data_IF_442197787057
#
_entry.id   IF_442197787057
#
_cell.length_a   1.000
_cell.length_b   1.000
_cell.length_c   1.000
_cell.angle_alpha   90.00
_cell.angle_beta   90.00
_cell.angle_gamma   90.00
#
_symmetry.space_group_name_H-M   'P 1'
#
loop_
_entity.id
_entity.type
_entity.pdbx_description
1 polymer ?
#
# COMPACT_ATOMS: atom_id res chain seq x y z
N UNK A 1 4.44 29.73 -0.68
CA UNK A 1 3.30 29.18 -0.12
C UNK A 1 3.76 27.73 -0.21
N UNK A 2 4.66 27.26 -0.07
CA UNK A 2 4.72 25.69 0.26
C UNK A 2 4.63 25.67 1.47
N UNK A 3 4.54 26.15 2.63
CA UNK A 3 3.68 26.06 4.13
C UNK A 3 2.31 25.69 3.77
N UNK A 4 1.71 26.76 3.57
CA UNK A 4 0.45 26.57 3.28
C UNK A 4 -0.16 25.23 2.92
N UNK A 5 0.48 24.69 1.59
CA UNK A 5 0.32 23.65 0.78
C UNK A 5 0.22 22.53 2.04
N UNK A 6 1.45 22.02 2.84
CA UNK A 6 2.01 21.24 3.89
C UNK A 6 0.44 21.29 4.93
N UNK A 7 0.25 22.35 5.33
CA UNK A 7 -0.73 22.99 6.62
C UNK A 7 -2.14 22.26 6.16
N UNK A 8 -2.55 22.05 4.95
CA UNK A 8 -3.87 21.72 4.15
C UNK A 8 -3.54 20.24 4.04
N UNK A 9 -2.66 19.77 3.75
CA UNK A 9 -2.80 18.29 3.78
C UNK A 9 -2.21 17.63 4.84
N UNK A 10 -1.76 18.08 5.81
CA UNK A 10 -2.16 18.11 7.24
C UNK A 10 -2.89 17.93 7.62
N UNK A 11 -3.85 19.14 7.61
CA UNK A 11 -5.65 18.93 8.17
C UNK A 11 -6.32 17.76 7.66
N UNK A 12 -6.00 17.80 6.26
CA UNK A 12 -6.87 16.80 5.72
C UNK A 12 -6.60 15.50 5.99
N UNK A 13 -5.51 14.45 5.97
CA UNK A 13 -4.59 13.79 6.52
C UNK A 13 -5.85 13.38 8.31
N UNK A 14 -5.45 14.45 9.13
CA UNK A 14 -5.81 14.56 10.74
C UNK A 14 -7.32 14.66 10.52
N UNK A 15 -8.18 14.68 9.53
CA UNK A 15 -9.26 14.85 9.80
C UNK A 15 -10.04 13.83 8.78
N UNK A 16 -9.27 12.66 8.34
CA UNK A 16 -9.28 11.44 7.57
C UNK A 16 -10.16 11.58 6.50
N UNK A 17 -10.03 12.96 5.77
CA UNK A 17 -10.54 13.24 4.48
C UNK A 17 -9.82 11.75 3.19
N UNK A 18 -10.54 11.19 2.97
CA UNK A 18 -10.15 10.73 1.38
C UNK A 18 -10.51 11.86 0.42
N UNK A 19 -9.43 12.39 -0.29
CA UNK A 19 -9.23 13.17 -0.96
C UNK A 19 -8.53 12.77 -2.28
N UNK A 20 -8.33 12.89 -3.40
CA UNK A 20 -7.51 12.81 -4.49
C UNK A 20 -6.45 14.55 -5.17
N UNK A 21 -4.93 13.95 -4.22
CA UNK A 21 -4.20 15.42 -4.33
C UNK A 21 -3.63 15.42 -5.73
N UNK A 22 -3.55 16.25 -6.20
CA UNK A 22 -2.90 16.83 -7.77
C UNK A 22 -1.55 17.82 -7.94
N UNK A 23 -0.26 17.51 -7.52
CA UNK A 23 0.53 18.46 -7.05
C UNK A 23 1.27 19.02 -8.60
N UNK A 24 1.23 19.65 -9.36
CA UNK A 24 2.22 20.39 -10.50
C UNK A 24 3.19 20.54 -10.11
N UNK A 25 4.23 20.28 -11.02
CA UNK A 25 5.70 19.92 -10.90
C UNK A 25 5.43 21.71 -11.08
N UNK A 26 6.86 22.38 -10.37
CA UNK A 26 7.01 23.82 -10.82
C UNK A 26 7.77 24.55 -11.58
N UNK A 27 8.56 23.33 -12.58
CA UNK A 27 8.68 23.86 -14.03
C UNK A 27 7.57 23.39 -15.13
N UNK A 28 6.29 23.10 -14.53
CA UNK A 28 5.31 22.76 -15.75
C UNK A 28 5.36 21.36 -16.15
N UNK A 29 6.18 20.46 -15.84
CA UNK A 29 6.69 19.49 -17.08
C UNK A 29 5.56 18.40 -16.55
N UNK A 30 4.76 18.51 -15.90
CA UNK A 30 3.94 16.91 -15.28
C UNK A 30 3.59 17.63 -13.82
N UNK A 31 2.23 16.56 -13.63
CA UNK A 31 0.96 16.26 -12.36
C UNK A 31 1.77 15.09 -11.99
N UNK A 32 1.90 14.81 -10.60
CA UNK A 32 1.95 13.70 -9.65
C UNK A 32 0.64 13.59 -9.00
N UNK A 33 -0.13 12.80 -9.33
CA UNK A 33 -1.73 12.76 -8.61
C UNK A 33 -1.33 11.08 -7.63
N UNK A 34 -2.29 11.47 -5.84
CA UNK A 34 -1.96 10.08 -5.48
C UNK A 34 -3.67 10.87 -5.02
N UNK A 35 -4.35 9.59 -4.00
CA UNK A 35 -5.53 8.96 -2.90
C UNK A 35 -4.61 9.42 -1.91
N UNK A 36 -5.53 10.51 -0.85
CA UNK A 36 -4.81 10.40 0.41
C UNK A 36 -4.80 9.19 1.65
N UNK A 37 -5.96 8.57 1.11
CA UNK A 37 -5.79 7.03 1.67
C UNK A 37 -4.62 6.27 1.71
N UNK A 38 -3.59 6.91 0.55
CA UNK A 38 -2.71 5.60 0.60
C UNK A 38 -0.74 6.63 1.37
N UNK A 39 -0.78 7.38 1.62
CA UNK A 39 -0.63 8.06 2.60
C UNK A 39 -0.46 7.41 4.22
N UNK A 40 -1.87 7.01 4.57
CA UNK A 40 -2.24 6.89 6.08
C UNK A 40 -1.92 5.16 5.70
N UNK A 41 -0.98 5.03 6.71
CA UNK A 41 -0.67 3.66 7.21
C UNK A 41 -1.42 2.63 7.81
N UNK A 42 -2.03 1.86 7.63
CA UNK A 42 -2.54 1.09 8.49
C UNK A 42 -1.62 0.22 9.33
N UNK A 43 -2.10 -0.34 10.56
CA UNK A 43 -1.21 -1.55 11.48
C UNK A 43 -1.61 -2.59 10.97
N UNK A 44 -0.25 -3.18 10.27
CA UNK A 44 0.27 -4.30 9.53
C UNK A 44 0.55 -5.51 10.55
N UNK A 45 -0.12 -6.54 10.80
CA UNK A 45 0.44 -7.77 11.89
C UNK A 45 1.41 -8.24 11.36
N UNK A 46 2.24 -8.70 11.84
CA UNK A 46 3.27 -9.90 11.79
C UNK A 46 3.18 -10.76 10.39
N UNK A 47 2.01 -11.31 10.04
CA UNK A 47 1.71 -12.30 9.10
C UNK A 47 1.27 -11.41 8.16
N UNK A 48 0.85 -10.26 7.95
CA UNK A 48 0.52 -9.55 6.74
C UNK A 48 1.94 -9.02 6.31
N UNK A 49 2.90 -8.62 7.46
CA UNK A 49 4.60 -8.29 6.90
C UNK A 49 4.66 -9.30 6.56
N UNK A 50 5.18 -10.75 6.66
CA UNK A 50 5.53 -11.43 6.13
C UNK A 50 4.83 -11.97 4.57
N UNK A 51 3.63 -12.39 4.61
CA UNK A 51 2.83 -11.97 2.96
C UNK A 51 3.46 -11.08 2.04
N UNK A 52 3.42 -9.93 2.36
CA UNK A 52 4.15 -8.64 1.82
C UNK A 52 5.77 -9.21 1.32
N UNK A 53 6.77 -9.79 2.13
CA UNK A 53 7.68 -10.19 1.85
C UNK A 53 7.75 -10.90 1.07
N UNK A 54 7.38 -12.17 1.52
CA UNK A 54 7.07 -13.32 0.66
C UNK A 54 6.85 -13.01 -1.18
N UNK A 55 5.39 -11.59 -1.53
CA UNK A 55 5.33 -11.27 -2.88
C UNK A 55 6.55 -10.19 -3.16
N UNK A 56 7.22 -9.65 -2.18
CA UNK A 56 8.72 -8.82 -2.58
C UNK A 56 9.78 -10.00 -3.37
N UNK A 57 10.06 -11.23 -2.65
CA UNK A 57 10.63 -12.22 -2.91
C UNK A 57 10.39 -12.73 -4.12
N UNK A 58 9.00 -12.06 -4.49
CA UNK A 58 8.70 -13.29 -6.13
C UNK A 58 7.52 -13.79 -5.92
N UNK A 59 7.11 -14.28 -4.81
CA UNK A 59 6.07 -15.24 -4.57
C UNK A 59 4.44 -14.83 -5.28
N UNK A 60 3.95 -15.27 -6.33
CA UNK A 60 2.64 -14.12 -6.76
C UNK A 60 1.17 -14.72 -6.42
N UNK A 61 1.65 -16.15 -6.18
CA UNK A 61 0.36 -17.25 -6.18
C UNK A 61 0.15 -17.48 -4.35
N UNK A 62 -1.07 -17.33 -4.06
CA UNK A 62 -1.69 -17.68 -2.61
C UNK A 62 -0.88 -19.31 -2.27
N UNK A 63 -0.86 -19.61 -3.49
CA UNK A 63 -0.39 -21.27 -2.35
C UNK A 63 1.36 -21.35 -2.71
N UNK A 64 1.70 -20.78 -3.13
CA UNK A 64 3.16 -20.71 -3.04
C UNK A 64 3.83 -19.46 -1.93
N UNK A 65 2.80 -18.47 -1.54
CA UNK A 65 2.84 -17.65 -0.35
C UNK A 65 2.58 -18.71 0.50
N UNK A 66 1.58 -19.26 0.60
CA UNK A 66 1.10 -20.38 2.03
C UNK A 66 2.44 -21.31 2.16
N UNK A 67 2.97 -21.87 1.20
CA UNK A 67 4.00 -22.99 1.63
C UNK A 67 5.27 -22.08 2.01
N UNK A 68 5.75 -20.86 1.70
CA UNK A 68 6.85 -19.94 2.12
C UNK A 68 7.07 -19.66 3.18
N UNK A 69 5.52 -18.96 3.35
CA UNK A 69 5.57 -18.01 5.31
C UNK A 69 5.32 -18.87 6.06
N UNK A 70 4.45 -21.09 5.49
CA UNK A 70 4.10 -21.29 6.97
C UNK A 70 2.30 -21.26 7.34
N UNK A 71 2.11 -20.30 6.83
CA UNK A 71 0.81 -19.70 7.15
C UNK A 71 -0.28 -20.88 6.30
N UNK A 72 -1.51 -21.46 6.91
CA UNK A 72 -2.63 -21.76 6.55
C UNK A 72 -2.85 -21.30 5.29
N UNK A 73 -3.19 -22.04 3.85
CA UNK A 73 -3.74 -21.49 2.88
C UNK A 73 -4.94 -20.46 3.09
N UNK A 74 -6.18 -20.80 4.12
CA UNK A 74 -7.22 -20.06 4.51
C UNK A 74 -7.12 -18.83 4.91
N UNK A 75 -5.79 -18.68 5.59
CA UNK A 75 -5.31 -17.29 6.60
C UNK A 75 -4.73 -16.56 5.69
N UNK A 76 -3.74 -17.20 4.38
CA UNK A 76 -2.95 -16.68 3.37
C UNK A 76 -4.07 -15.50 2.53
N UNK A 77 -5.11 -16.43 2.47
CA UNK A 77 -6.46 -15.95 1.52
C UNK A 77 -6.96 -14.40 1.98
N UNK A 78 -7.26 -14.84 3.64
CA UNK A 78 -7.92 -13.88 3.75
C UNK A 78 -6.95 -12.46 4.10
N UNK A 79 -6.04 -12.81 4.76
CA UNK A 79 -5.12 -11.77 4.59
C UNK A 79 -4.55 -11.14 3.05
N UNK A 80 -4.26 -12.14 2.41
CA UNK A 80 -4.29 -10.96 0.83
C UNK A 80 -5.45 -9.72 0.70
N UNK A 81 -6.61 -10.66 0.59
CA UNK A 81 -8.13 -9.83 0.62
C UNK A 81 -7.91 -8.75 1.26
N UNK A 82 -7.61 -8.37 2.50
CA UNK A 82 -7.44 -7.23 3.45
C UNK A 82 -6.47 -6.27 2.97
N UNK A 83 -5.51 -7.00 3.09
CA UNK A 83 -3.96 -5.88 2.17
C UNK A 83 -4.67 -5.38 1.02
N UNK A 84 -5.47 -6.17 0.21
CA UNK A 84 -5.75 -5.36 -1.11
C UNK A 84 -6.97 -4.67 -0.98
N UNK A 85 -8.01 -5.24 -0.19
CA UNK A 85 -8.86 -3.61 0.49
C UNK A 85 -8.10 -2.42 1.42
N UNK A 86 -6.86 -2.58 1.80
CA UNK A 86 -6.05 -1.95 2.43
C UNK A 86 -5.10 -0.90 1.52
N UNK A 87 -5.45 -1.40 -0.07
CA UNK A 87 -4.90 -0.91 -0.89
C UNK A 87 -2.93 -1.00 -0.51
N UNK A 88 -2.60 -2.12 0.19
CA UNK A 88 -1.04 -2.59 -0.56
C UNK A 88 -0.67 -3.77 -1.60
N UNK A 89 -2.19 -4.23 -1.99
CA UNK A 89 -1.89 -5.38 -3.02
C UNK A 89 -3.17 -5.04 -3.98
N UNK A 90 -2.35 -5.27 -5.27
CA UNK A 90 -3.37 -5.22 -6.66
C UNK A 90 -3.74 -7.49 -6.83
N UNK A 91 -4.69 -7.41 -6.68
CA UNK A 91 -5.29 -8.79 -7.17
C UNK A 91 -5.59 -9.29 -8.42
N UNK A 92 -4.47 -9.67 -9.41
CA UNK A 92 -5.52 -10.08 -10.87
C UNK A 92 -4.69 -11.84 -11.39
N UNK A 93 -4.51 -11.70 -12.22
CA UNK A 93 -3.88 -13.28 -12.08
C UNK A 93 -2.76 -13.39 -11.36
N UNK A 94 -1.95 -12.57 -11.15
CA UNK A 94 -0.57 -12.48 -10.45
C UNK A 94 -1.04 -11.57 -8.87
N UNK A 95 -0.70 -12.12 -7.83
CA UNK A 95 -0.64 -11.06 -6.87
C UNK A 95 0.46 -9.91 -6.91
N UNK A 96 0.30 -8.99 -7.16
CA UNK A 96 1.26 -8.16 -7.15
C UNK A 96 1.06 -6.34 -6.13
N UNK A 97 2.57 -5.92 -5.87
CA UNK A 97 2.54 -5.04 -4.81
C UNK A 97 2.02 -3.36 -5.38
N UNK A 98 1.34 -2.77 -4.85
CA UNK A 98 1.33 -1.35 -5.02
C UNK A 98 2.43 -0.52 -5.01
N UNK A 99 2.09 0.60 -5.54
CA UNK A 99 3.42 1.52 -4.90
C UNK A 99 3.45 1.75 -3.25
N UNK A 100 2.29 1.55 -2.84
CA UNK A 100 2.15 1.49 -0.93
C UNK A 100 3.16 0.28 -0.77
N UNK A 101 2.32 -0.73 -1.06
CA UNK A 101 3.05 -2.02 -0.67
C UNK A 101 4.46 -2.09 -0.84
N UNK A 102 5.02 -1.45 -2.13
CA UNK A 102 6.20 -1.71 -2.18
C UNK A 102 7.22 -0.37 -1.42
N UNK A 103 6.53 0.44 -0.88
CA UNK A 103 7.40 1.57 0.49
C UNK A 103 7.58 0.72 1.41
N UNK A 104 6.10 0.05 1.91
CA UNK A 104 6.07 -0.63 3.17
C UNK A 104 6.81 -1.85 3.27
N UNK A 105 7.03 -2.21 2.12
CA UNK A 105 8.12 -3.46 1.95
C UNK A 105 9.67 -3.23 2.47
N UNK A 106 10.21 -2.13 2.42
CA UNK A 106 11.10 -1.48 2.51
C UNK A 106 11.15 -0.75 4.13
N UNK A 107 10.55 -0.21 5.02
CA UNK A 107 10.19 -0.14 6.59
C UNK A 107 10.27 -1.29 7.49
N UNK A 108 9.49 -2.68 6.50
CA UNK A 108 9.67 -3.48 7.67
C UNK A 108 10.93 -5.03 6.73
#
# INVERSE_FOLDING_TARGET
MRILNFEILATFLMLGYDAKVEIEAENLTGVVTFELKEIVNDELDEKEVEIINAIKGGHKKVRDIAKVTNIPLSTVSKKINNLAEKGYLEKGKEIKLTKKGEIISQVY
#
